data_IF_772869605741
#
_entry.id   IF_772869605741
#
_cell.length_a   1.000
_cell.length_b   1.000
_cell.length_c   1.000
_cell.angle_alpha   90.00
_cell.angle_beta   90.00
_cell.angle_gamma   90.00
#
_symmetry.space_group_name_H-M   'P 1'
#
loop_
_entity.id
_entity.type
_entity.pdbx_description
1 polymer ?
#
# COMPACT_ATOMS: atom_id res chain seq x y z
N UNK A 1 -27.83 22.04 -19.04
CA UNK A 1 -26.46 20.95 -18.92
C UNK A 1 -26.85 20.38 -18.14
N UNK A 2 -27.14 18.92 -18.10
CA UNK A 2 -27.36 17.87 -17.80
C UNK A 2 -26.25 17.59 -16.54
N UNK A 3 -25.93 17.88 -15.48
CA UNK A 3 -25.25 17.55 -14.43
C UNK A 3 -24.73 15.95 -14.82
N UNK A 4 -23.47 15.13 -14.94
CA UNK A 4 -23.34 13.42 -14.74
C UNK A 4 -23.87 13.10 -13.50
N UNK A 5 -25.29 11.88 -13.79
CA UNK A 5 -25.67 11.40 -12.77
C UNK A 5 -24.76 10.45 -11.45
N UNK A 6 -25.05 11.08 -10.47
CA UNK A 6 -24.46 9.89 -9.37
C UNK A 6 -24.70 9.04 -9.36
N UNK A 7 -23.67 7.69 -9.35
CA UNK A 7 -24.24 6.30 -9.61
C UNK A 7 -25.42 5.88 -8.66
N UNK A 8 -26.10 5.53 -8.51
CA UNK A 8 -27.89 4.90 -8.52
C UNK A 8 -26.64 4.11 -6.78
N UNK A 9 -27.63 4.22 -5.98
CA UNK A 9 -27.73 3.14 -4.82
C UNK A 9 -27.65 1.69 -5.52
N UNK A 10 -28.31 1.22 -6.28
CA UNK A 10 -28.09 0.08 -6.94
C UNK A 10 -26.91 -0.60 -7.99
N UNK A 11 -26.50 1.05 -8.29
CA UNK A 11 -25.11 0.65 -8.95
C UNK A 11 -23.80 0.77 -7.66
N UNK A 12 -23.68 1.12 -6.65
CA UNK A 12 -23.04 0.91 -5.67
C UNK A 12 -23.01 -0.53 -4.94
N UNK A 13 -24.05 -0.80 -4.85
CA UNK A 13 -25.10 -2.21 -4.90
C UNK A 13 -24.52 -3.45 -5.72
N UNK A 14 -23.87 -3.32 -7.02
CA UNK A 14 -23.42 -4.01 -8.34
C UNK A 14 -21.66 -3.79 -8.41
N UNK A 15 -21.36 -3.31 -7.22
CA UNK A 15 -19.75 -3.52 -7.56
C UNK A 15 -19.65 -4.99 -6.54
N UNK A 16 -20.05 -6.25 -7.03
CA UNK A 16 -19.47 -7.62 -5.94
C UNK A 16 -18.41 -7.27 -5.64
N UNK A 17 -17.97 -7.90 -4.62
CA UNK A 17 -16.77 -8.02 -3.75
C UNK A 17 -15.89 -8.88 -4.70
N UNK A 18 -15.76 -8.43 -5.87
CA UNK A 18 -14.61 -8.83 -6.36
C UNK A 18 -13.46 -7.87 -7.06
N UNK A 19 -12.41 -7.96 -6.81
CA UNK A 19 -11.30 -7.28 -7.58
C UNK A 19 -11.47 -6.62 -8.83
N UNK A 20 -11.53 -4.80 -8.59
CA UNK A 20 -11.57 -4.54 -9.92
C UNK A 20 -9.80 -3.80 -9.82
N UNK A 21 -9.92 -3.14 -11.32
CA UNK A 21 -8.34 -2.24 -11.12
C UNK A 21 -8.41 -0.85 -11.33
N UNK A 22 -7.95 -0.06 -10.40
CA UNK A 22 -8.13 1.24 -10.11
C UNK A 22 -6.99 1.38 -11.58
N UNK A 23 -7.51 2.33 -12.36
CA UNK A 23 -6.58 2.57 -13.59
C UNK A 23 -6.14 4.11 -13.07
N UNK A 24 -4.72 4.87 -13.39
CA UNK A 24 -4.70 6.26 -12.73
C UNK A 24 -3.72 6.71 -14.24
N UNK A 25 -4.34 7.43 -15.64
CA UNK A 25 -3.80 8.22 -16.38
C UNK A 25 -2.96 9.08 -16.21
N UNK A 26 -2.07 9.62 -16.97
CA UNK A 26 -0.99 10.34 -17.25
C UNK A 26 -1.77 11.80 -17.20
N UNK A 27 -2.78 11.88 -17.70
CA UNK A 27 -3.82 13.46 -17.80
C UNK A 27 -4.23 13.67 -16.59
N UNK A 28 -4.37 12.53 -15.69
CA UNK A 28 -5.27 12.88 -14.69
C UNK A 28 -6.36 11.60 -14.48
N UNK A 29 -6.93 11.97 -13.53
CA UNK A 29 -8.72 11.12 -12.85
C UNK A 29 -8.00 9.91 -12.50
N UNK A 30 -9.18 9.07 -12.15
CA UNK A 30 -9.36 7.94 -11.96
C UNK A 30 -10.36 7.09 -12.98
N UNK A 31 -10.24 5.99 -13.18
CA UNK A 31 -11.10 4.92 -13.91
C UNK A 31 -10.82 3.92 -12.93
N UNK A 32 -12.50 3.02 -13.36
CA UNK A 32 -12.39 1.28 -12.23
C UNK A 32 -12.42 0.62 -13.19
N UNK A 33 -11.63 -0.56 -13.67
CA UNK A 33 -11.69 -1.66 -14.70
C UNK A 33 -12.58 -2.91 -14.12
N UNK A 34 -13.30 -3.48 -14.37
CA UNK A 34 -13.61 -4.65 -13.16
C UNK A 34 -13.46 -5.95 -14.81
N UNK A 35 -12.24 -6.82 -14.45
CA UNK A 35 -11.40 -7.98 -15.02
C UNK A 35 -12.56 -8.79 -15.64
N UNK A 36 -13.68 -9.24 -15.05
CA UNK A 36 -14.67 -10.10 -15.52
C UNK A 36 -15.85 -9.52 -16.35
N UNK A 37 -16.14 -8.30 -16.22
CA UNK A 37 -17.08 -8.08 -16.83
C UNK A 37 -16.75 -7.80 -18.51
N UNK A 38 -15.49 -6.84 -18.09
CA UNK A 38 -14.71 -6.00 -19.33
C UNK A 38 -15.02 -4.77 -20.00
N UNK A 39 -15.47 -4.37 -18.37
CA UNK A 39 -16.49 -2.84 -18.34
C UNK A 39 -15.24 -1.97 -17.78
N UNK A 40 -15.37 -0.43 -18.33
CA UNK A 40 -13.94 0.71 -17.84
C UNK A 40 -15.25 1.57 -17.08
N UNK A 41 -15.34 1.73 -15.80
CA UNK A 41 -16.08 2.69 -15.20
C UNK A 41 -14.99 3.95 -15.44
N UNK A 42 -15.74 5.11 -16.51
CA UNK A 42 -15.26 6.18 -16.32
C UNK A 42 -15.48 7.35 -15.41
N UNK A 43 -14.79 8.94 -15.01
CA UNK A 43 -15.47 9.97 -14.59
C UNK A 43 -15.97 9.58 -12.77
N UNK A 44 -15.15 8.29 -12.63
CA UNK A 44 -15.59 8.30 -11.65
C UNK A 44 -15.13 9.88 -10.05
N UNK A 45 -14.14 10.20 -10.34
CA UNK A 45 -13.26 11.56 -9.71
C UNK A 45 -12.78 12.09 -10.46
N UNK A 46 -14.14 13.46 -11.29
CA UNK A 46 -13.50 14.58 -12.32
C UNK A 46 -13.21 15.46 -11.88
N UNK A 47 -13.43 15.79 -9.85
CA UNK A 47 -12.95 17.02 -9.10
C UNK A 47 -11.42 17.14 -8.83
N UNK A 48 -10.44 16.41 -9.30
CA UNK A 48 -8.93 16.51 -8.89
C UNK A 48 -7.94 16.94 -9.79
N UNK A 49 -7.97 17.67 -11.01
CA UNK A 49 -6.91 17.38 -12.07
C UNK A 49 -6.05 18.02 -11.05
N UNK A 50 -4.80 17.07 -11.48
CA UNK A 50 -3.26 17.27 -11.17
C UNK A 50 -2.85 16.78 -9.89
N UNK A 51 -4.36 15.76 -9.20
CA UNK A 51 -3.48 14.99 -7.68
C UNK A 51 -3.44 13.69 -7.89
N UNK A 52 -2.51 13.37 -6.92
CA UNK A 52 -2.25 12.07 -6.69
C UNK A 52 -2.95 10.98 -5.93
N UNK A 53 -3.16 9.58 -6.32
CA UNK A 53 -3.99 8.53 -5.98
C UNK A 53 -2.54 8.26 -5.00
N UNK A 54 -2.70 8.40 -3.47
CA UNK A 54 -1.41 7.63 -2.73
C UNK A 54 -1.63 5.86 -2.42
N UNK A 55 -2.82 5.60 -1.99
CA UNK A 55 -3.79 4.31 -1.48
C UNK A 55 -4.72 4.62 -1.26
N UNK A 56 -5.44 3.32 -0.92
CA UNK A 56 -6.84 3.21 -0.81
C UNK A 56 -6.83 1.99 0.33
N UNK A 57 -7.97 2.09 0.76
CA UNK A 57 -8.39 1.70 2.05
C UNK A 57 -10.40 1.05 1.53
N UNK A 58 -11.11 0.08 1.34
CA UNK A 58 -12.05 -0.39 0.83
C UNK A 58 -12.49 0.90 -0.02
N UNK A 59 -13.83 1.39 -0.23
CA UNK A 59 -14.07 3.05 -1.11
C UNK A 59 -13.12 4.10 -0.62
N UNK A 60 -11.87 4.12 -0.31
CA UNK A 60 -12.00 5.59 1.03
C UNK A 60 -10.13 5.48 -0.16
N UNK A 61 -10.17 7.06 -0.65
CA UNK A 61 -8.92 6.71 -1.03
C UNK A 61 -8.00 8.25 -0.67
N UNK A 62 -7.20 7.94 -0.17
CA UNK A 62 -5.71 8.85 0.16
C UNK A 62 -5.68 9.71 -1.61
N UNK A 63 -5.44 11.14 -0.98
CA UNK A 63 -5.26 11.87 -2.33
C UNK A 63 -4.72 13.08 -1.76
N UNK A 64 -3.43 13.43 -2.40
CA UNK A 64 -2.41 14.49 -2.55
C UNK A 64 -3.14 15.55 -3.68
N UNK A 65 -3.66 16.79 -3.75
CA UNK A 65 -3.93 17.60 -4.61
C UNK A 65 -2.89 18.48 -5.07
N UNK A 66 -2.75 19.42 -5.88
CA UNK A 66 -1.73 20.11 -6.92
C UNK A 66 -1.67 21.29 -5.88
N UNK A 67 -1.99 21.27 -4.53
CA UNK A 67 -1.38 22.47 -3.47
C UNK A 67 -0.50 21.41 -2.41
N UNK A 68 -0.69 20.31 -2.90
CA UNK A 68 -0.10 19.16 -1.34
C UNK A 68 -0.75 18.94 -0.66
N UNK A 69 -2.23 19.42 -0.21
CA UNK A 69 -2.82 18.77 0.54
C UNK A 69 -3.38 17.59 0.71
N UNK A 70 -2.88 16.60 2.02
CA UNK A 70 -3.46 15.33 1.91
C UNK A 70 -5.23 15.28 2.51
N UNK A 71 -6.16 14.21 1.68
CA UNK A 71 -7.24 14.07 2.78
C UNK A 71 -7.58 12.57 1.59
N UNK A 72 -8.73 12.14 2.59
CA UNK A 72 -9.18 10.96 2.03
C UNK A 72 -10.59 11.27 1.66
N UNK A 73 -10.95 10.45 0.57
CA UNK A 73 -12.37 10.35 -0.03
C UNK A 73 -13.01 9.23 -0.49
N UNK A 74 -14.07 8.98 -0.34
CA UNK A 74 -15.24 8.11 -0.62
C UNK A 74 -15.44 8.10 -1.84
N UNK A 75 -14.98 7.46 -2.84
CA UNK A 75 -15.06 7.47 -3.87
C UNK A 75 -16.57 7.74 -4.83
N UNK A 76 -17.76 7.33 -3.99
CA UNK A 76 -19.16 6.59 -4.76
C UNK A 76 -19.80 7.87 -3.82
N UNK A 77 -19.57 8.10 -2.19
CA UNK A 77 -20.65 9.32 -2.05
C UNK A 77 -20.05 10.52 -2.09
N UNK A 78 -18.94 10.55 -2.29
CA UNK A 78 -17.83 11.78 -2.26
C UNK A 78 -17.87 12.42 -0.92
N UNK A 79 -17.84 11.65 0.00
CA UNK A 79 -17.17 12.32 1.40
C UNK A 79 -16.08 12.82 1.32
N UNK A 80 -15.74 13.81 2.06
CA UNK A 80 -14.23 13.94 1.87
C UNK A 80 -14.02 14.05 3.44
N UNK A 81 -12.55 14.00 3.74
CA UNK A 81 -12.16 14.49 5.18
C UNK A 81 -10.60 14.74 5.04
N UNK A 82 -10.51 16.52 5.48
CA UNK A 82 -9.38 17.27 4.94
C UNK A 82 -8.50 16.43 5.99
N UNK A 83 -7.05 15.90 5.39
CA UNK A 83 -6.32 15.83 6.77
C UNK A 83 -5.37 16.88 6.83
N UNK A 84 -4.06 16.98 8.13
CA UNK A 84 -3.12 17.53 8.53
C UNK A 84 -2.67 18.12 6.98
N UNK A 85 -2.03 19.03 7.29
CA UNK A 85 -1.00 19.40 6.54
C UNK A 85 0.44 18.30 6.69
N UNK A 86 0.87 18.07 5.59
CA UNK A 86 2.07 17.54 5.45
C UNK A 86 3.48 18.04 6.60
N UNK A 87 3.32 19.80 6.77
CA UNK A 87 3.63 20.16 8.09
C UNK A 87 3.84 20.28 9.34
N UNK A 88 2.53 19.94 9.89
CA UNK A 88 2.07 19.17 11.07
C UNK A 88 2.87 18.86 11.48
N UNK A 89 3.69 17.64 11.45
CA UNK A 89 4.61 16.50 11.46
C UNK A 89 5.00 16.95 13.41
N UNK A 90 4.86 16.29 14.19
CA UNK A 90 5.50 16.73 15.49
C UNK A 90 6.53 15.57 15.90
N UNK A 91 7.90 15.93 14.57
CA UNK A 91 8.92 15.07 15.50
C UNK A 91 10.16 16.12 16.19
N UNK A 92 10.91 15.28 16.62
CA UNK A 92 11.86 16.08 17.19
C UNK A 92 13.30 16.50 16.74
N UNK A 93 13.29 15.86 15.20
CA UNK A 93 14.45 15.27 14.56
C UNK A 93 14.32 15.90 13.11
N UNK A 94 12.95 16.07 12.61
CA UNK A 94 12.82 16.48 11.49
C UNK A 94 11.38 17.55 11.82
N UNK A 95 11.93 18.89 11.00
CA UNK A 95 11.18 20.25 10.49
C UNK A 95 10.87 20.37 9.25
N UNK A 96 9.70 19.80 8.54
CA UNK A 96 9.55 20.00 6.86
C UNK A 96 8.91 21.95 7.45
N UNK A 97 8.87 22.23 6.52
CA UNK A 97 8.40 24.01 5.84
C UNK A 97 8.27 23.81 4.57
N UNK A 98 6.82 23.92 3.90
CA UNK A 98 6.88 24.22 2.49
C UNK A 98 6.98 25.23 2.11
N UNK A 99 7.72 25.46 0.78
CA UNK A 99 8.34 26.45 0.05
C UNK A 99 7.49 26.59 -1.28
N UNK A 100 6.61 26.04 -1.62
CA UNK A 100 5.70 26.08 -3.21
C UNK A 100 4.67 25.26 -3.26
N UNK A 101 3.73 25.37 -4.19
CA UNK A 101 2.85 24.21 -4.25
C UNK A 101 3.48 22.80 -4.32
N UNK A 102 4.82 21.90 -4.95
CA UNK A 102 5.27 21.14 -4.62
C UNK A 102 6.13 20.73 -3.90
N UNK A 103 6.57 21.61 -3.17
CA UNK A 103 8.17 21.87 -2.69
C UNK A 103 8.04 21.85 -1.33
N UNK A 104 9.00 21.30 -0.36
CA UNK A 104 9.16 21.21 0.98
C UNK A 104 10.59 21.19 1.02
N UNK A 105 10.74 22.16 1.96
CA UNK A 105 12.36 22.46 3.14
C UNK A 105 12.18 20.97 4.76
N UNK A 106 13.36 20.48 4.17
CA UNK A 106 13.11 19.45 5.96
C UNK A 106 15.03 20.46 6.39
N UNK A 107 14.42 21.44 7.15
CA UNK A 107 15.17 22.48 7.86
C UNK A 107 16.66 22.07 8.71
N UNK A 108 16.53 20.31 9.19
CA UNK A 108 17.51 19.63 10.01
C UNK A 108 18.91 19.19 8.96
N UNK A 109 18.19 18.69 7.69
CA UNK A 109 19.27 18.34 6.55
C UNK A 109 19.80 19.49 5.64
N UNK A 110 18.76 20.64 5.89
CA UNK A 110 18.32 21.79 4.25
C UNK A 110 18.33 21.06 2.85
N UNK A 111 17.09 20.42 3.54
CA UNK A 111 17.26 19.29 1.77
C UNK A 111 15.84 19.68 1.01
N UNK A 112 15.76 19.97 -0.32
CA UNK A 112 14.38 20.24 -0.55
C UNK A 112 13.54 18.63 -1.06
N UNK A 113 12.36 18.67 -1.18
CA UNK A 113 11.58 17.04 -0.65
C UNK A 113 10.56 17.31 -2.04
N UNK A 114 10.26 17.33 -3.04
CA UNK A 114 8.87 17.04 -3.64
C UNK A 114 7.69 15.95 -3.16
N UNK A 115 6.61 16.73 -3.61
CA UNK A 115 5.44 15.79 -3.52
C UNK A 115 4.93 14.82 -4.44
N UNK A 116 5.96 14.76 -5.53
CA UNK A 116 6.25 13.86 -6.31
C UNK A 116 6.67 12.38 -5.48
N UNK A 117 7.53 12.65 -4.21
CA UNK A 117 8.28 11.81 -3.48
C UNK A 117 7.17 11.07 -2.62
N UNK A 118 6.36 11.48 -2.47
CA UNK A 118 4.87 11.65 -1.01
C UNK A 118 4.56 10.41 -1.20
N UNK A 119 4.41 8.95 -0.32
CA UNK A 119 3.76 8.24 -0.63
C UNK A 119 3.05 7.73 0.62
N UNK A 120 1.79 7.01 0.29
CA UNK A 120 1.22 6.83 1.70
C UNK A 120 0.43 5.64 1.86
N UNK A 121 0.05 5.19 3.37
CA UNK A 121 -0.88 3.73 3.27
C UNK A 121 -2.29 4.65 4.10
N UNK A 122 -3.39 3.90 3.94
CA UNK A 122 -4.71 4.26 4.29
C UNK A 122 -5.68 2.88 4.75
N UNK A 123 -5.72 3.11 6.40
CA UNK A 123 -6.78 1.94 6.63
C UNK A 123 -7.95 2.74 6.76
N UNK A 124 -8.82 2.18 6.59
CA UNK A 124 -10.43 2.91 7.19
C UNK A 124 -11.08 1.98 7.58
N UNK A 125 -12.03 1.91 8.68
CA UNK A 125 -12.59 0.88 8.65
C UNK A 125 -13.87 0.69 8.14
N UNK A 126 -14.54 -0.50 8.23
CA UNK A 126 -16.01 -0.80 7.23
C UNK A 126 -16.87 0.12 7.42
N UNK A 127 -17.37 1.01 8.80
CA UNK A 127 -17.83 2.12 8.52
C UNK A 127 -17.88 3.53 7.94
N UNK A 128 -16.56 3.65 7.98
CA UNK A 128 -16.03 5.06 6.98
C UNK A 128 -16.04 5.67 8.79
N UNK A 129 -16.31 5.28 9.76
CA UNK A 129 -16.11 6.08 10.93
C UNK A 129 -14.85 6.25 11.45
N UNK A 130 -13.69 5.32 11.21
CA UNK A 130 -12.72 5.56 11.87
C UNK A 130 -11.41 5.13 11.09
N UNK A 131 -10.33 5.56 10.91
CA UNK A 131 -9.28 5.71 9.73
C UNK A 131 -7.73 5.71 10.69
N UNK A 132 -7.28 5.17 9.60
CA UNK A 132 -5.47 5.56 9.84
C UNK A 132 -4.78 6.03 8.65
N UNK A 133 -3.56 7.03 8.55
CA UNK A 133 -3.28 7.46 7.22
C UNK A 133 -1.76 7.38 7.91
N UNK A 134 -0.76 6.79 7.05
CA UNK A 134 0.70 6.67 7.15
C UNK A 134 1.36 7.62 5.83
N UNK A 135 2.16 8.63 5.71
CA UNK A 135 2.57 8.49 4.95
C UNK A 135 4.59 9.37 5.40
N UNK A 136 5.00 8.89 3.84
CA UNK A 136 6.46 9.51 4.21
C UNK A 136 6.83 9.90 2.50
N UNK A 137 8.47 10.60 2.70
CA UNK A 137 9.17 11.14 1.46
C UNK A 137 9.78 9.92 1.11
N UNK A 138 9.70 9.12 -0.20
CA UNK A 138 10.24 7.96 -1.08
C UNK A 138 11.47 8.42 -1.54
N UNK A 139 12.52 8.66 -1.01
CA UNK A 139 14.51 8.53 -1.27
C UNK A 139 14.65 7.64 -1.51
N UNK A 140 15.88 7.29 -2.90
CA UNK A 140 16.45 6.21 -2.93
C UNK A 140 17.83 6.20 -1.75
N UNK A 141 17.40 5.17 -1.04
CA UNK A 141 18.48 4.88 -0.04
C UNK A 141 18.16 5.79 1.51
N UNK A 142 17.72 6.45 1.48
CA UNK A 142 17.91 7.32 2.88
C UNK A 142 15.93 8.01 3.16
N UNK A 143 15.59 7.03 3.91
CA UNK A 143 13.91 7.46 4.73
C UNK A 143 14.47 7.84 6.15
N UNK A 144 14.20 9.20 6.60
CA UNK A 144 14.59 9.01 7.78
C UNK A 144 13.24 8.58 8.94
N UNK A 145 12.22 9.02 8.29
CA UNK A 145 10.78 8.92 9.42
C UNK A 145 9.83 8.76 8.64
N UNK A 146 8.60 8.30 8.93
CA UNK A 146 7.39 8.21 8.58
C UNK A 146 6.42 9.44 9.69
N UNK A 147 5.34 9.48 9.23
CA UNK A 147 4.48 10.48 9.45
C UNK A 147 2.99 9.42 9.52
N UNK A 148 2.14 9.40 10.68
CA UNK A 148 1.25 8.84 10.71
C UNK A 148 -0.04 9.43 11.58
N UNK A 149 -1.40 10.18 11.16
CA UNK A 149 -2.27 10.53 12.24
C UNK A 149 -3.49 9.53 11.69
N UNK A 150 -4.60 9.54 13.08
CA UNK A 150 -5.78 8.46 12.90
C UNK A 150 -6.91 9.85 13.25
N UNK A 151 -8.08 9.41 12.82
CA UNK A 151 -9.47 10.62 12.96
C UNK A 151 -9.30 10.79 14.28
N UNK A 152 -9.78 12.17 14.60
CA UNK A 152 -9.32 13.60 15.64
C UNK A 152 -8.16 14.09 15.99
N UNK A 153 -7.01 13.68 15.30
CA UNK A 153 -5.24 13.75 15.02
C UNK A 153 -5.62 15.41 14.64
N UNK A 154 -4.51 16.27 15.03
CA UNK A 154 -4.76 17.65 14.39
C UNK A 154 -3.45 17.83 13.46
N UNK A 155 -2.33 16.59 13.96
CA UNK A 155 -1.08 16.53 13.28
C UNK A 155 -0.61 15.48 13.26
N UNK A 156 0.34 14.89 12.41
CA UNK A 156 0.86 13.91 12.21
C UNK A 156 2.04 13.96 13.90
N UNK A 157 2.00 12.32 14.35
CA UNK A 157 3.23 11.43 14.88
C UNK A 157 4.55 11.17 14.16
N UNK A 158 5.45 11.42 14.30
CA UNK A 158 6.81 10.86 13.79
C UNK A 158 7.19 8.97 14.57
N UNK A 159 7.46 8.80 13.49
CA UNK A 159 8.04 6.94 13.78
C UNK A 159 9.08 7.53 12.56
N UNK A 160 10.47 7.06 13.65
CA UNK A 160 12.08 7.13 13.55
C UNK A 160 12.48 6.14 13.00
N UNK A 161 13.00 6.11 11.42
CA UNK A 161 13.61 5.19 11.14
C UNK A 161 14.70 5.35 10.76
N UNK A 162 15.70 5.57 11.83
CA UNK A 162 17.30 6.12 12.34
C UNK A 162 17.19 5.93 13.26
N UNK A 163 18.02 5.06 13.82
CA UNK A 163 18.69 4.41 15.05
C UNK A 163 19.78 4.11 15.57
N UNK A 164 20.74 5.24 15.67
CA UNK A 164 22.28 5.16 15.77
C UNK A 164 22.71 4.00 16.35
N UNK A 165 22.24 3.59 17.70
CA UNK A 165 22.60 2.48 19.02
C UNK A 165 21.64 0.79 18.26
N UNK A 166 20.88 0.87 17.37
CA UNK A 166 19.81 -0.04 17.55
C UNK A 166 20.35 -0.42 15.53
N UNK A 167 21.33 -1.08 14.75
CA UNK A 167 21.40 -1.07 13.86
C UNK A 167 19.73 -2.54 12.83
N UNK A 168 19.09 -2.96 13.92
CA UNK A 168 18.04 -3.99 13.90
C UNK A 168 16.78 -2.73 13.19
N UNK A 169 16.21 -1.60 13.96
CA UNK A 169 15.64 -0.67 12.79
C UNK A 169 15.66 0.39 12.20
N UNK A 170 16.71 0.44 11.40
CA UNK A 170 17.51 1.03 10.45
C UNK A 170 16.95 1.19 9.54
N UNK A 171 16.34 1.95 8.67
CA UNK A 171 15.63 1.71 7.20
C UNK A 171 14.39 1.82 7.37
N UNK A 172 13.86 1.55 5.31
CA UNK A 172 12.50 1.59 5.33
C UNK A 172 12.90 0.40 3.68
N UNK A 173 12.51 -0.11 3.80
CA UNK A 173 12.13 -1.12 2.27
C UNK A 173 10.62 -1.29 2.04
N UNK A 174 9.76 -1.93 3.06
CA UNK A 174 8.33 -2.01 2.76
C UNK A 174 7.71 -1.76 4.12
N UNK A 175 5.87 -1.65 3.55
CA UNK A 175 5.28 -1.37 5.17
C UNK A 175 4.24 -1.54 4.16
N UNK A 176 3.01 -2.47 5.73
CA UNK A 176 1.48 -2.54 5.56
C UNK A 176 0.66 -2.28 6.71
N UNK A 177 -0.51 -1.78 6.37
CA UNK A 177 -1.48 -1.04 7.38
C UNK A 177 -2.03 -1.84 7.49
N UNK A 178 -2.72 -2.59 8.52
CA UNK A 178 -3.96 -3.41 9.01
C UNK A 178 -4.85 -2.57 10.10
N UNK A 179 -5.57 -2.47 10.00
CA UNK A 179 -6.60 -1.33 11.14
C UNK A 179 -5.85 -0.67 11.99
N UNK A 180 -5.13 -0.87 12.95
CA UNK A 180 -4.10 0.13 13.70
C UNK A 180 -2.77 -0.01 13.81
N UNK A 181 -2.38 -1.83 13.02
CA UNK A 181 -0.98 -2.33 13.05
C UNK A 181 -0.60 -1.53 11.96
N UNK A 182 1.30 -1.16 12.33
CA UNK A 182 2.33 -0.72 10.77
C UNK A 182 2.62 -1.90 10.80
N UNK A 183 3.42 -2.60 9.93
CA UNK A 183 4.23 -3.58 9.93
C UNK A 183 5.63 -2.63 8.99
N UNK A 184 6.57 -3.19 9.48
CA UNK A 184 7.79 -2.19 8.49
C UNK A 184 8.69 -3.12 8.45
N UNK A 185 9.19 -3.57 7.36
CA UNK A 185 10.34 -4.42 6.83
C UNK A 185 11.67 -3.44 6.95
N UNK A 186 12.53 -3.32 7.52
CA UNK A 186 14.04 -2.62 7.47
C UNK A 186 14.59 -3.08 6.46
N UNK A 187 15.77 -2.43 6.18
CA UNK A 187 16.96 -2.24 5.58
C UNK A 187 17.61 -4.05 5.26
N UNK A 188 17.57 -4.59 6.95
CA UNK A 188 18.21 -5.65 6.94
C UNK A 188 17.02 -7.05 7.07
N UNK A 189 16.10 -6.37 6.50
CA UNK A 189 14.88 -7.47 6.47
C UNK A 189 14.07 -7.91 7.89
N UNK A 190 14.36 -7.57 8.87
CA UNK A 190 13.67 -8.05 9.78
C UNK A 190 12.59 -6.59 9.76
N UNK A 191 11.08 -7.25 10.67
CA UNK A 191 9.90 -7.03 10.69
C UNK A 191 9.27 -6.23 11.87
N UNK A 192 9.61 -5.23 12.00
CA UNK A 192 8.56 -4.21 13.16
C UNK A 192 7.36 -4.18 12.98
N UNK A 193 6.34 -4.65 14.58
CA UNK A 193 5.29 -4.06 14.18
C UNK A 193 4.96 -3.65 15.70
N UNK A 194 4.04 -2.09 14.74
CA UNK A 194 3.78 -1.17 15.74
C UNK A 194 2.48 -0.79 15.83
N UNK A 195 1.77 -0.79 16.99
CA UNK A 195 -0.17 -0.04 17.57
C UNK A 195 0.42 1.16 17.63
N UNK A 196 -0.58 1.29 16.54
CA UNK A 196 -1.06 3.14 16.45
C UNK A 196 -2.34 3.55 17.38
N UNK A 197 -2.75 2.45 18.00
CA UNK A 197 -3.88 2.44 18.69
C UNK A 197 -4.11 3.59 19.47
N UNK A 198 -2.99 4.08 20.88
CA UNK A 198 -2.68 4.89 21.22
C UNK A 198 -2.34 6.39 21.23
N UNK A 199 -2.06 7.31 21.98
CA UNK A 199 -1.64 8.23 21.89
C UNK A 199 -0.15 8.68 21.12
N UNK A 200 0.41 7.59 21.01
CA UNK A 200 1.89 7.62 20.82
C UNK A 200 1.77 6.14 19.82
N UNK A 201 2.30 6.09 19.25
CA UNK A 201 2.81 4.22 18.87
C UNK A 201 3.62 3.64 20.14
N UNK A 202 3.81 1.96 20.15
CA UNK A 202 4.03 1.42 20.62
C UNK A 202 4.53 0.16 20.02
N UNK A 203 5.53 -0.34 20.11
CA UNK A 203 6.28 -1.77 19.60
C UNK A 203 5.72 -2.84 19.92
N UNK A 204 4.96 -3.88 19.53
CA UNK A 204 4.00 -4.66 19.75
C UNK A 204 5.05 -6.03 20.25
N UNK A 205 6.47 -6.26 19.99
CA UNK A 205 7.13 -7.10 19.92
C UNK A 205 8.47 -6.56 19.54
N UNK A 206 9.25 -7.37 19.88
CA UNK A 206 10.95 -7.24 19.42
C UNK A 206 11.32 -7.35 17.91
N UNK A 207 11.71 -6.68 16.70
CA UNK A 207 11.95 -6.84 15.62
C UNK A 207 12.31 -8.10 15.06
N UNK A 208 11.92 -9.02 14.43
CA UNK A 208 12.35 -10.23 14.29
C UNK A 208 12.33 -10.48 12.66
N UNK A 209 13.50 -11.56 12.06
CA UNK A 209 13.94 -11.40 10.98
C UNK A 209 12.72 -11.99 9.82
N UNK A 210 13.07 -11.64 8.72
CA UNK A 210 12.13 -12.64 7.68
C UNK A 210 13.49 -12.88 6.64
N UNK A 211 14.18 -13.86 6.68
CA UNK A 211 15.24 -13.88 6.02
C UNK A 211 14.80 -15.25 5.25
N UNK A 212 15.09 -15.34 4.01
CA UNK A 212 14.83 -16.37 3.21
C UNK A 212 16.34 -17.27 3.01
N UNK A 213 16.39 -18.24 2.06
CA UNK A 213 17.62 -18.92 1.80
C UNK A 213 18.14 -18.28 0.22
N UNK A 214 17.56 -17.18 -0.29
CA UNK A 214 17.69 -16.62 -1.45
C UNK A 214 18.26 -15.25 -1.26
N UNK A 215 18.98 -14.61 -1.13
CA UNK A 215 19.19 -13.29 -1.39
C UNK A 215 19.18 -12.70 -2.74
N UNK A 216 18.43 -13.38 -3.82
CA UNK A 216 18.81 -12.76 -4.63
C UNK A 216 17.39 -12.32 -5.21
N UNK A 217 16.08 -12.67 -4.80
CA UNK A 217 14.82 -12.36 -5.31
C UNK A 217 14.69 -10.82 -4.62
N UNK A 218 13.66 -10.71 -5.59
CA UNK A 218 12.54 -9.08 -5.26
C UNK A 218 11.47 -9.71 -3.82
N UNK A 219 11.80 -9.42 -3.15
CA UNK A 219 11.03 -9.63 -1.82
C UNK A 219 9.91 -9.00 -1.02
N UNK A 220 9.08 -9.08 -0.67
CA UNK A 220 7.38 -7.97 0.28
C UNK A 220 7.09 -9.00 1.09
N UNK A 221 6.95 -7.75 1.88
CA UNK A 221 5.88 -8.41 2.91
C UNK A 221 4.12 -8.40 3.06
N UNK A 222 3.75 -9.14 3.20
CA UNK A 222 2.31 -9.42 3.29
C UNK A 222 1.85 -9.68 4.58
N UNK A 223 0.73 -9.56 5.15
CA UNK A 223 -0.46 -10.08 6.66
C UNK A 223 -1.41 -10.76 6.26
N UNK A 224 -1.60 -11.61 6.89
CA UNK A 224 -2.76 -12.67 6.70
C UNK A 224 -4.06 -11.85 7.30
N UNK A 225 -5.12 -12.36 7.31
CA UNK A 225 -6.43 -12.10 7.93
C UNK A 225 -6.49 -12.11 9.53
N UNK A 226 -5.71 -13.65 9.36
CA UNK A 226 -5.34 -13.74 11.36
C UNK A 226 -4.43 -13.07 12.20
N UNK A 227 -3.26 -11.96 10.82
CA UNK A 227 -2.45 -11.59 11.37
C UNK A 227 -1.40 -11.97 11.23
N UNK A 228 -0.67 -13.13 10.61
CA UNK A 228 0.61 -13.64 10.39
C UNK A 228 1.29 -13.07 9.44
N UNK A 229 2.34 -12.93 9.77
CA UNK A 229 3.28 -11.84 8.33
C UNK A 229 3.80 -12.91 7.50
N UNK A 230 3.73 -12.60 6.40
CA UNK A 230 4.18 -14.03 4.90
C UNK A 230 5.40 -13.11 4.55
N UNK A 231 6.27 -13.50 4.25
CA UNK A 231 7.84 -12.89 3.24
C UNK A 231 7.46 -13.50 2.01
N UNK A 232 7.13 -12.68 0.80
CA UNK A 232 6.86 -12.86 -0.63
C UNK A 232 8.07 -12.95 -1.33
N UNK A 233 8.61 -13.65 -1.93
CA UNK A 233 9.66 -13.48 -2.57
C UNK A 233 9.16 -13.80 -4.24
N UNK A 234 9.68 -12.93 -5.40
CA UNK A 234 9.24 -13.25 -6.90
C UNK A 234 10.72 -13.04 -7.76
N UNK A 235 10.49 -13.39 -8.90
CA UNK A 235 11.78 -13.36 -9.51
C UNK A 235 11.50 -11.43 -9.94
N UNK A 236 12.52 -11.11 -9.62
CA UNK A 236 13.38 -9.43 -9.64
C UNK A 236 12.88 -8.94 -11.45
N UNK A 237 12.60 -9.71 -12.23
CA UNK A 237 12.97 -9.47 -13.54
C UNK A 237 11.04 -9.53 -14.21
N UNK A 238 10.71 -10.18 -13.93
CA UNK A 238 9.64 -10.89 -14.71
C UNK A 238 8.41 -11.29 -14.11
N UNK A 239 8.77 -11.95 -12.68
CA UNK A 239 7.70 -11.89 -11.69
C UNK A 239 6.99 -13.30 -12.09
N UNK A 240 7.47 -14.34 -12.87
CA UNK A 240 6.98 -15.74 -13.29
C UNK A 240 6.69 -16.42 -12.52
N UNK A 241 6.98 -16.36 -11.19
CA UNK A 241 6.93 -17.48 -9.93
C UNK A 241 7.10 -16.57 -8.83
N UNK A 242 6.51 -17.12 -7.78
CA UNK A 242 6.53 -16.43 -6.38
C UNK A 242 6.85 -17.61 -5.33
N UNK A 243 6.96 -17.40 -4.22
CA UNK A 243 7.46 -17.98 -3.00
C UNK A 243 6.79 -17.15 -1.80
N UNK A 244 6.25 -18.55 -1.01
CA UNK A 244 5.92 -17.48 0.22
C UNK A 244 6.35 -18.62 1.60
N UNK A 245 7.12 -17.98 2.52
CA UNK A 245 7.09 -17.86 3.50
C UNK A 245 6.66 -17.53 4.71
N UNK A 246 6.58 -18.35 5.90
CA UNK A 246 6.23 -17.80 7.49
C UNK A 246 6.98 -18.44 8.20
N UNK A 247 7.01 -17.53 9.07
CA UNK A 247 7.70 -17.74 10.52
C UNK A 247 7.61 -19.64 11.16
N UNK A 248 8.83 -20.11 10.71
CA UNK A 248 9.22 -21.36 11.63
C UNK A 248 8.68 -21.55 12.72
N UNK A 249 7.86 -21.80 13.48
CA UNK A 249 7.76 -21.92 14.64
C UNK A 249 8.52 -22.96 15.89
N UNK A 250 9.43 -23.84 15.02
CA UNK A 250 10.04 -24.50 15.60
C UNK A 250 11.62 -24.11 16.12
N UNK A 251 11.87 -22.95 15.50
CA UNK A 251 13.45 -22.53 15.65
C UNK A 251 13.39 -21.40 17.24
N UNK A 252 14.08 -22.21 18.17
CA UNK A 252 14.50 -21.84 19.32
C UNK A 252 15.08 -20.12 19.01
N UNK A 253 15.85 -19.97 18.30
CA UNK A 253 17.04 -18.89 18.58
C UNK A 253 16.87 -18.37 16.90
N UNK A 254 15.97 -17.66 16.21
CA UNK A 254 15.76 -17.09 14.81
C UNK A 254 16.80 -16.36 14.50
N UNK A 255 17.54 -15.55 15.96
CA UNK A 255 18.23 -14.26 15.36
C UNK A 255 19.44 -14.85 15.41
N UNK A 256 20.10 -16.43 15.62
CA UNK A 256 21.11 -17.09 15.43
C UNK A 256 21.18 -17.93 14.13
N UNK A 257 19.93 -17.76 13.55
CA UNK A 257 19.75 -18.85 12.01
C UNK A 257 19.80 -18.11 10.92
N UNK A 258 20.03 -18.46 9.64
CA UNK A 258 20.16 -17.91 8.56
C UNK A 258 18.72 -18.13 7.77
N UNK A 259 18.31 -19.27 8.45
CA UNK A 259 16.44 -19.43 7.77
C UNK A 259 15.75 -19.39 8.91
N UNK A 260 15.32 -18.89 9.02
CA UNK A 260 13.84 -18.77 10.27
C UNK A 260 12.30 -19.11 9.88
N UNK A 261 12.32 -19.34 8.61
CA UNK A 261 11.16 -19.55 7.77
C UNK A 261 11.70 -20.41 7.39
N UNK A 262 9.79 -21.20 7.13
CA UNK A 262 9.12 -22.25 6.23
C UNK A 262 8.50 -21.80 4.92
N UNK A 263 9.07 -22.36 3.77
CA UNK A 263 8.24 -22.24 2.85
C UNK A 263 6.63 -22.68 2.67
N UNK A 264 5.88 -22.24 2.21
CA UNK A 264 4.60 -22.63 1.96
C UNK A 264 3.80 -22.64 0.79
N UNK A 265 3.22 -23.94 0.17
CA UNK A 265 2.75 -24.11 -0.76
C UNK A 265 1.08 -23.19 -1.34
N UNK A 266 0.85 -22.68 0.05
CA UNK A 266 -0.89 -22.37 0.06
C UNK A 266 -1.09 -21.48 0.88
N UNK A 267 -2.27 -20.17 0.44
CA UNK A 267 -2.83 -19.30 1.35
C UNK A 267 -3.60 -19.62 2.13
N UNK A 268 -4.41 -20.89 2.18
CA UNK A 268 -5.07 -21.79 3.43
C UNK A 268 -6.82 -21.65 2.84
N UNK A 269 -6.39 -20.81 1.79
CA UNK A 269 -8.44 -20.20 0.80
C UNK A 269 -8.21 -18.67 0.87
N UNK A 270 -7.21 -18.08 1.10
CA UNK A 270 -6.95 -16.67 0.94
C UNK A 270 -6.55 -16.34 -0.57
N UNK A 271 -6.68 -14.89 -0.70
CA UNK A 271 -5.67 -14.25 -2.32
C UNK A 271 -5.11 -13.50 -1.04
N UNK A 272 -3.89 -13.26 -2.29
CA UNK A 272 -3.04 -12.10 -2.14
C UNK A 272 -3.24 -11.19 -2.51
N UNK A 273 -3.79 -10.17 -2.20
CA UNK A 273 -2.95 -8.40 -2.81
C UNK A 273 -1.90 -8.21 -2.33
N UNK A 274 -1.25 -8.22 -3.48
CA UNK A 274 0.51 -7.69 -2.99
C UNK A 274 0.58 -6.34 -3.20
N UNK A 275 -0.40 -5.29 -3.96
CA UNK A 275 0.13 -4.15 -3.93
C UNK A 275 -0.34 -3.27 -2.36
N UNK A 276 -1.39 -3.87 -1.99
CA UNK A 276 -1.81 -3.30 -0.63
C UNK A 276 -1.26 -4.33 0.79
N UNK A 277 -0.27 -5.58 0.44
CA UNK A 277 0.20 -6.15 1.66
C UNK A 277 -0.46 -6.96 2.09
N UNK A 278 -1.92 -7.60 1.81
CA UNK A 278 -2.40 -8.15 2.80
C UNK A 278 -3.06 -9.27 1.62
N UNK A 279 -3.68 -10.35 2.64
CA UNK A 279 -4.85 -11.34 1.93
C UNK A 279 -5.99 -11.04 2.52
N UNK A 280 -7.00 -11.30 1.54
CA UNK A 280 -8.33 -11.78 1.73
C UNK A 280 -8.98 -12.29 1.57
N UNK A 281 -9.99 -13.66 2.46
CA UNK A 281 -11.06 -15.01 2.05
C UNK A 281 -11.16 -15.00 0.29
N UNK A 282 -10.90 -15.91 -0.06
CA UNK A 282 -11.23 -16.34 -1.41
C UNK A 282 -12.54 -16.88 -1.34
N UNK A 283 -13.09 -16.09 -2.16
CA UNK A 283 -14.14 -17.30 -2.52
C UNK A 283 -14.75 -16.77 -4.04
N UNK A 284 -14.41 -17.94 -4.89
CA UNK A 284 -14.90 -17.61 -6.55
C UNK A 284 -15.95 -17.18 -6.93
N UNK A 285 -17.37 -17.87 -6.26
CA UNK A 285 -18.67 -17.47 -6.66
C UNK A 285 -18.82 -16.59 -5.94
N UNK A 286 -18.60 -15.80 -4.96
CA UNK A 286 -19.35 -14.47 -4.40
C UNK A 286 -18.77 -13.51 -4.43
N UNK A 287 -17.19 -13.91 -4.05
CA UNK A 287 -16.08 -12.80 -4.37
C UNK A 287 -15.50 -12.71 -5.98
N UNK A 288 -15.83 -13.76 -6.81
CA UNK A 288 -14.62 -13.68 -7.64
C UNK A 288 -13.64 -13.82 -7.76
N UNK A 289 -12.69 -14.03 -6.54
CA UNK A 289 -11.27 -13.96 -5.95
C UNK A 289 -11.02 -15.69 -5.31
N UNK A 290 -10.39 -16.30 -6.47
CA UNK A 290 -9.74 -17.25 -6.51
C UNK A 290 -9.08 -17.65 -5.39
N UNK A 291 -9.09 -18.90 -4.55
CA UNK A 291 -7.79 -19.48 -3.47
C UNK A 291 -6.39 -19.54 -3.89
N UNK A 292 -5.55 -19.32 -3.28
CA UNK A 292 -4.41 -19.11 -3.70
C UNK A 292 -3.82 -17.96 -4.92
N UNK A 293 -4.42 -17.31 -5.20
CA UNK A 293 -4.32 -16.32 -6.17
C UNK A 293 -3.52 -15.34 -5.39
N UNK A 294 -1.98 -14.46 -6.46
CA UNK A 294 -1.24 -13.40 -5.78
C UNK A 294 -2.02 -12.51 -7.13
N UNK A 295 -2.48 -11.21 -6.37
CA UNK A 295 -2.90 -9.88 -7.42
C UNK A 295 -1.82 -9.00 -7.21
N UNK A 296 -1.51 -8.51 -8.36
CA UNK A 296 -0.17 -7.71 -8.57
C UNK A 296 -0.15 -6.61 -9.37
N UNK A 297 0.08 -5.41 -9.62
CA UNK A 297 0.19 -4.47 -10.55
C UNK A 297 1.66 -3.64 -10.19
N UNK A 298 2.85 -4.82 -10.58
CA UNK A 298 3.92 -4.27 -10.72
C UNK A 298 4.35 -3.60 -9.21
N UNK A 299 5.27 -4.73 -8.42
CA UNK A 299 5.88 -4.43 -7.17
C UNK A 299 7.07 -3.39 -7.21
N UNK A 300 7.16 -2.71 -6.16
CA UNK A 300 8.40 -1.69 -6.07
C UNK A 300 8.15 -0.17 -6.79
N UNK A 301 7.75 0.80 -6.71
CA UNK A 301 7.81 1.90 -7.29
C UNK A 301 8.71 2.54 -6.62
N UNK A 302 10.25 2.12 -7.20
CA UNK A 302 11.17 3.93 -6.88
C UNK A 302 10.54 4.93 -7.70
N UNK A 303 10.58 6.26 -6.75
CA UNK A 303 10.22 7.42 -7.29
C UNK A 303 10.67 7.97 -8.54
N UNK A 304 11.67 7.14 -9.17
CA UNK A 304 13.11 7.50 -10.51
C UNK A 304 12.92 6.65 -11.43
N UNK A 305 12.42 5.04 -11.39
CA UNK A 305 12.51 3.95 -12.61
C UNK A 305 11.57 4.75 -13.42
N UNK A 306 11.16 5.23 -14.70
CA UNK A 306 10.74 5.30 -15.61
C UNK A 306 11.00 4.71 -16.57
N UNK A 307 9.95 3.19 -17.31
CA UNK A 307 10.73 2.86 -18.78
C UNK A 307 9.91 1.17 -18.56
N UNK A 308 9.30 1.02 -17.49
CA UNK A 308 9.08 -0.49 -18.22
C UNK A 308 7.49 -0.39 -18.11
N UNK A 309 6.74 -1.00 -19.26
CA UNK A 309 5.25 -1.51 -19.32
C UNK A 309 4.06 -1.85 -18.12
N UNK A 310 3.40 -1.20 -17.96
CA UNK A 310 2.83 -1.29 -16.63
C UNK A 310 1.99 -3.10 -16.36
N UNK A 311 2.49 -3.83 -15.81
CA UNK A 311 1.95 -5.24 -15.90
C UNK A 311 0.87 -5.51 -14.28
N UNK A 312 -0.18 -5.56 -15.44
CA UNK A 312 -1.43 -6.08 -14.51
C UNK A 312 -1.79 -8.20 -14.47
N UNK A 313 -1.34 -8.24 -13.43
CA UNK A 313 -1.50 -9.58 -13.23
C UNK A 313 -1.67 -10.64 -11.92
N UNK A 314 -2.10 -11.90 -12.20
CA UNK A 314 -2.60 -12.84 -11.51
C UNK A 314 -1.60 -13.67 -11.71
N UNK A 315 -1.10 -14.06 -10.53
CA UNK A 315 -0.80 -15.53 -10.13
C UNK A 315 -1.49 -16.52 -9.03
N UNK A 316 -1.52 -17.84 -9.51
CA UNK A 316 -1.64 -18.49 -8.85
C UNK A 316 -0.98 -19.80 -8.67
N UNK A 317 -0.56 -19.87 -7.29
CA UNK A 317 0.48 -20.87 -6.57
C UNK A 317 0.25 -22.55 -6.59
N UNK A 318 -1.47 -22.22 -6.96
CA UNK A 318 -1.82 -23.92 -6.68
C UNK A 318 -1.07 -24.37 -7.95
N UNK A 319 -1.51 -23.99 -8.87
CA UNK A 319 -1.61 -24.40 -10.46
C UNK A 319 -0.23 -23.83 -11.54
N UNK A 320 0.55 -22.81 -10.52
CA UNK A 320 1.93 -22.32 -11.14
C UNK A 320 1.70 -21.66 -12.12
N UNK A 321 0.19 -20.93 -12.89
CA UNK A 321 -0.47 -20.32 -13.90
C UNK A 321 -0.56 -18.92 -13.75
N UNK A 322 -0.08 -18.11 -14.76
CA UNK A 322 -0.20 -16.69 -14.62
C UNK A 322 -1.10 -16.00 -15.98
N UNK A 323 -1.65 -14.80 -15.44
CA UNK A 323 -2.75 -14.28 -16.32
C UNK A 323 -2.18 -13.07 -16.30
N UNK A 324 -1.95 -12.32 -17.66
CA UNK A 324 -1.66 -11.27 -17.59
C UNK A 324 -3.16 -9.91 -18.31
N UNK A 325 -3.67 -9.04 -17.89
CA UNK A 325 -4.48 -8.27 -18.38
C UNK A 325 -3.38 -7.04 -19.37
N UNK A 326 -3.13 -7.43 -20.46
CA UNK A 326 -2.07 -6.22 -20.84
C UNK A 326 -2.99 -5.47 -22.40
N UNK A 327 -4.25 -5.88 -22.46
CA UNK A 327 -5.00 -5.55 -23.44
C UNK A 327 -6.06 -4.53 -23.10
N UNK A 328 -5.93 -3.70 -21.88
CA UNK A 328 -6.49 -2.65 -21.74
C UNK A 328 -6.23 -1.19 -22.65
N UNK A 329 -7.46 -0.93 -23.44
CA UNK A 329 -7.68 -0.07 -24.58
C UNK A 329 -7.57 1.33 -24.00
N UNK A 330 -6.51 1.49 -22.99
CA UNK A 330 -6.67 3.11 -22.21
C UNK A 330 -4.99 3.66 -22.57
N UNK A 331 -5.12 4.50 -23.52
CA UNK A 331 -4.07 4.87 -23.56
C UNK A 331 -3.48 6.25 -22.37
N UNK A 332 -1.80 5.77 -22.01
CA UNK A 332 -1.56 6.75 -21.46
C UNK A 332 -1.84 6.63 -19.69
N UNK A 333 -1.58 5.40 -19.41
CA UNK A 333 -1.68 5.04 -18.37
C UNK A 333 0.10 4.78 -17.67
N UNK A 334 -0.37 5.99 -16.21
CA UNK A 334 0.92 6.35 -15.87
C UNK A 334 0.97 4.66 -14.42
N UNK A 335 -0.33 4.22 -14.24
CA UNK A 335 -0.29 3.48 -13.28
C UNK A 335 -1.74 2.17 -13.01
N UNK A 336 -1.71 1.46 -12.07
CA UNK A 336 -2.88 0.69 -11.96
C UNK A 336 -2.31 0.04 -10.26
N UNK A 337 -4.04 -0.37 -9.72
CA UNK A 337 -3.91 -1.28 -8.31
C UNK A 337 -5.22 -1.86 -8.32
N UNK A 338 -4.70 -2.98 -7.77
CA UNK A 338 -6.00 -3.61 -7.46
C UNK A 338 -6.51 -3.17 -6.15
N UNK A 339 -8.02 -3.06 -6.52
CA UNK A 339 -8.94 -1.99 -5.87
C UNK A 339 -9.98 -3.41 -5.34
N UNK A 340 -10.54 -3.58 -4.10
CA UNK A 340 -11.51 -4.56 -3.27
C UNK A 340 -12.77 -3.18 -2.85
N UNK A 341 -13.88 -2.83 -3.84
CA UNK A 341 -14.84 -2.06 -3.37
C UNK A 341 -15.39 -3.27 -1.98
N UNK A 342 -15.73 -2.83 -0.49
CA UNK A 342 -16.53 -3.24 0.68
C UNK A 342 -15.76 -4.27 1.46
N UNK A 343 -13.84 -4.12 1.31
CA UNK A 343 -13.39 -4.97 2.30
C UNK A 343 -12.74 -3.17 3.08
#
# INVERSE_FOLDING_TARGET
>A
MKVPSSLSSASMAKLSNSPWLMLLPKDGGCMLYNPREGKIERNLLEDFPGSRYLANSGNWFLVLDSGSNLFITDVFSKETIHLPSLESIRSRICTIKRIGDRGFLRLDITNILSCDDVRGLLWVDEGGKDYVVVWFFDREYDHDYIGFCKKGDTHYTDIPLFYPDNHWFKGLSEMVLTGYRLYITTSRRFVRVLDLSGSSFKECAKPFPMLSRYELCDSSIAVTTSGEVLLVESDPWDRCWFRLYKKDPDIEDPDSSCHALVEVDSLGGEALLLDLGFTVPANYTTLGVEPDSIYFTRHYRPSHWSGRDLDICVYNLASKSFNRFSDLDVTGLMDARWFLPGI
#
